data_IF_911240601540
#
_entry.id   IF_911240601540
#
_cell.length_a   1.000
_cell.length_b   1.000
_cell.length_c   1.000
_cell.angle_alpha   90.00
_cell.angle_beta   90.00
_cell.angle_gamma   90.00
#
_symmetry.space_group_name_H-M   'P 1'
#
loop_
_entity.id
_entity.type
_entity.pdbx_description
1 polymer ?
#
# COMPACT_ATOMS: atom_id res chain seq x y z
N UNK A 1 9.78 27.19 -50.80
CA UNK A 1 9.98 26.03 -49.53
C UNK A 1 9.51 26.58 -48.43
N UNK A 2 9.12 26.34 -48.15
CA UNK A 2 8.25 27.21 -46.71
C UNK A 2 7.94 25.56 -45.67
N UNK A 3 8.58 25.11 -44.93
CA UNK A 3 8.59 24.12 -44.07
C UNK A 3 7.30 24.34 -43.26
N UNK A 4 5.87 24.54 -42.81
CA UNK A 4 5.36 24.41 -41.10
C UNK A 4 5.53 23.95 -40.48
N UNK A 5 6.73 23.75 -39.57
CA UNK A 5 6.14 22.99 -38.18
C UNK A 5 5.30 23.02 -37.41
N UNK A 6 4.32 21.82 -37.29
CA UNK A 6 3.05 21.43 -36.20
C UNK A 6 3.47 21.35 -35.05
N UNK A 7 3.81 22.46 -34.18
CA UNK A 7 3.65 22.30 -32.74
C UNK A 7 2.54 20.83 -32.30
N UNK A 8 2.99 20.29 -31.91
CA UNK A 8 2.25 18.76 -30.85
C UNK A 8 2.02 19.33 -29.63
N UNK A 9 0.41 19.22 -29.22
CA UNK A 9 -0.50 19.46 -27.89
C UNK A 9 0.31 18.72 -27.13
N UNK A 10 0.37 19.11 -25.78
CA UNK A 10 0.71 18.39 -24.54
C UNK A 10 -0.34 17.28 -24.12
N UNK A 11 0.48 15.91 -23.64
CA UNK A 11 -0.77 15.11 -23.03
C UNK A 11 -1.23 15.87 -21.78
N UNK A 12 -2.80 15.98 -21.65
CA UNK A 12 -3.63 16.10 -20.72
C UNK A 12 -3.42 15.03 -19.25
N UNK A 13 -2.72 15.65 -18.32
CA UNK A 13 -2.31 15.45 -17.13
C UNK A 13 -4.24 14.75 -16.56
N UNK A 14 -3.92 13.22 -16.64
CA UNK A 14 -5.05 12.66 -15.92
C UNK A 14 -4.62 12.67 -14.26
N UNK A 15 -5.55 13.20 -13.55
CA UNK A 15 -5.79 13.03 -11.92
C UNK A 15 -6.01 11.85 -11.75
N UNK A 16 -4.65 11.06 -10.85
CA UNK A 16 -4.92 10.12 -9.90
C UNK A 16 -5.75 10.45 -8.88
N UNK A 17 -6.97 10.47 -8.57
CA UNK A 17 -7.31 10.94 -7.09
C UNK A 17 -7.75 9.86 -6.21
N UNK A 18 -6.30 10.01 -5.61
CA UNK A 18 -6.23 9.37 -4.15
C UNK A 18 -6.35 10.77 -3.19
N UNK A 19 -7.05 10.93 -2.44
CA UNK A 19 -7.52 11.98 -1.76
C UNK A 19 -6.26 11.55 -0.28
N UNK A 20 -5.01 12.53 -1.01
CA UNK A 20 -4.50 12.40 0.49
C UNK A 20 -4.68 13.99 1.60
N UNK A 21 -4.65 13.74 2.42
CA UNK A 21 -5.03 14.84 3.27
C UNK A 21 -3.69 15.95 2.88
N UNK A 22 -4.15 17.42 2.68
CA UNK A 22 -3.49 18.34 2.31
C UNK A 22 -2.79 18.50 3.73
N UNK A 23 -1.78 18.47 3.84
CA UNK A 23 -0.62 19.28 4.83
C UNK A 23 -1.01 18.79 6.65
N UNK A 24 -1.08 17.26 6.71
CA UNK A 24 -1.44 16.59 8.04
C UNK A 24 0.30 16.76 8.70
N UNK A 25 0.07 17.45 9.80
CA UNK A 25 1.42 17.41 10.97
C UNK A 25 1.23 15.86 11.73
N UNK A 26 2.45 15.42 11.53
CA UNK A 26 2.43 14.53 12.36
C UNK A 26 3.48 14.78 13.61
N UNK A 27 2.95 14.06 14.73
CA UNK A 27 3.59 14.32 15.91
C UNK A 27 3.35 12.77 16.48
N UNK A 28 4.88 12.26 16.41
CA UNK A 28 5.25 11.30 17.39
C UNK A 28 4.89 10.59 18.79
N UNK A 29 4.02 11.95 19.32
CA UNK A 29 3.79 11.63 21.12
C UNK A 29 1.98 11.86 20.23
N UNK A 30 1.35 12.08 19.43
CA UNK A 30 0.46 11.76 18.80
C UNK A 30 -0.09 10.34 18.41
N UNK A 31 0.54 9.25 18.43
CA UNK A 31 0.31 8.06 18.19
C UNK A 31 -0.25 7.49 19.40
N UNK A 32 -1.44 7.71 19.14
CA UNK A 32 -2.28 7.13 20.59
C UNK A 32 -1.25 5.85 21.35
N UNK A 33 -1.17 6.00 22.33
CA UNK A 33 -1.34 4.39 23.62
C UNK A 33 -2.05 3.29 22.93
N UNK A 34 -2.13 2.74 21.95
CA UNK A 34 -2.82 1.77 21.28
C UNK A 34 -2.28 0.23 21.75
N UNK A 35 -3.44 -0.17 23.41
CA UNK A 35 -3.01 -1.06 24.15
C UNK A 35 -3.42 -2.60 22.86
N UNK A 36 -2.25 -3.42 22.23
CA UNK A 36 -2.98 -4.51 21.61
C UNK A 36 -3.88 -5.38 21.98
N UNK A 37 -4.16 -5.42 23.48
CA UNK A 37 -4.88 -6.57 24.25
C UNK A 37 -6.16 -6.67 23.88
N UNK A 38 -6.82 -5.55 22.99
CA UNK A 38 -8.50 -5.21 22.89
C UNK A 38 -9.01 -7.16 22.40
N UNK A 39 -10.20 -7.51 23.30
CA UNK A 39 -10.28 -8.87 23.04
C UNK A 39 -10.71 -9.06 21.82
N UNK A 40 -10.44 -10.53 21.62
CA UNK A 40 -10.67 -11.01 20.37
C UNK A 40 -12.23 -11.46 20.14
N UNK A 41 -12.49 -10.82 19.28
CA UNK A 41 -14.03 -10.63 18.23
C UNK A 41 -13.63 -11.90 16.91
N UNK A 42 -14.47 -13.11 17.22
CA UNK A 42 -13.74 -13.91 16.14
C UNK A 42 -14.53 -13.64 14.67
N UNK A 43 -13.10 -13.37 13.93
CA UNK A 43 -13.27 -13.31 12.44
C UNK A 43 -13.94 -14.65 11.82
N UNK A 44 -15.23 -14.07 10.95
CA UNK A 44 -15.68 -15.06 10.52
C UNK A 44 -15.05 -15.35 8.99
N UNK A 45 -14.44 -14.76 8.36
CA UNK A 45 -13.43 -15.35 7.07
C UNK A 45 -12.16 -15.02 7.12
N UNK A 46 -11.18 -15.35 8.10
CA UNK A 46 -9.66 -15.64 8.11
C UNK A 46 -9.34 -16.27 6.87
N UNK A 47 -8.21 -15.89 6.55
CA UNK A 47 -7.87 -16.11 4.71
C UNK A 47 -6.98 -17.32 5.10
N UNK A 48 -6.03 -17.37 6.17
CA UNK A 48 -4.93 -18.58 6.97
C UNK A 48 -5.47 -19.69 7.88
N UNK A 49 -5.56 -20.45 7.26
CA UNK A 49 -5.74 -22.08 8.37
C UNK A 49 -4.74 -21.98 9.55
N UNK A 50 -3.70 -21.69 8.69
CA UNK A 50 -2.45 -20.93 10.05
C UNK A 50 -1.62 -19.45 9.55
N UNK A 51 -1.56 -18.98 10.58
CA UNK A 51 -1.15 -17.57 10.55
C UNK A 51 0.23 -18.07 9.88
N UNK A 52 0.61 -16.90 8.96
CA UNK A 52 2.02 -17.37 8.55
C UNK A 52 3.35 -16.33 9.45
N UNK A 53 4.54 -16.40 9.45
CA UNK A 53 5.42 -16.08 10.40
C UNK A 53 5.40 -14.64 10.51
N UNK A 54 5.70 -14.54 8.94
CA UNK A 54 5.71 -12.60 9.12
C UNK A 54 4.72 -11.99 8.02
N UNK A 55 3.98 -10.55 7.76
CA UNK A 55 3.16 -9.78 7.19
C UNK A 55 4.11 -8.81 6.93
N UNK A 56 3.91 -8.07 5.41
CA UNK A 56 4.37 -7.15 5.22
C UNK A 56 3.20 -5.90 4.82
N UNK A 57 3.67 -4.84 5.32
CA UNK A 57 2.52 -4.11 5.28
C UNK A 57 2.79 -2.96 3.67
N UNK A 58 1.73 -2.73 3.02
CA UNK A 58 1.49 -1.81 2.01
C UNK A 58 1.80 -0.14 2.92
N UNK A 59 1.77 1.06 1.88
CA UNK A 59 2.00 2.44 2.69
C UNK A 59 0.33 2.70 2.98
N UNK A 60 -0.64 2.20 2.54
CA UNK A 60 -1.99 2.41 3.15
C UNK A 60 -2.16 1.63 4.95
N UNK A 61 -1.69 0.72 4.45
CA UNK A 61 -1.81 0.00 5.91
C UNK A 61 -0.98 0.21 6.92
N UNK A 62 0.45 0.77 6.17
CA UNK A 62 1.20 1.35 7.36
C UNK A 62 0.59 2.70 7.70
N UNK A 63 0.03 3.51 6.86
CA UNK A 63 -0.22 4.77 7.49
C UNK A 63 -1.62 4.91 7.88
N UNK A 64 -2.28 3.97 8.10
CA UNK A 64 -2.98 3.46 9.26
C UNK A 64 -2.79 3.17 10.34
N UNK A 65 -2.02 2.50 10.31
CA UNK A 65 -1.45 1.75 11.67
C UNK A 65 -0.86 2.93 12.70
N UNK A 66 -0.35 4.09 11.83
CA UNK A 66 0.58 4.88 12.18
C UNK A 66 -0.74 6.23 12.70
N UNK A 67 -1.83 6.32 12.19
CA UNK A 67 -2.56 7.71 12.51
C UNK A 67 -4.00 7.05 13.07
N UNK A 68 -4.34 5.93 12.80
CA UNK A 68 -6.19 5.33 12.92
C UNK A 68 -5.90 4.05 13.29
N UNK A 69 -5.02 3.09 13.78
CA UNK A 69 -5.37 1.57 13.84
C UNK A 69 -6.52 1.24 14.16
N UNK A 70 -7.74 1.80 14.71
CA UNK A 70 -9.06 1.07 14.61
C UNK A 70 -9.76 1.34 13.55
N UNK A 71 -9.46 1.49 12.35
CA UNK A 71 -9.33 1.51 10.75
C UNK A 71 -8.91 0.69 10.15
N UNK A 72 -8.06 -0.26 10.74
CA UNK A 72 -7.32 -1.39 10.34
C UNK A 72 -8.89 -2.29 10.18
N UNK A 73 -8.80 -3.29 9.02
CA UNK A 73 -9.76 -4.49 9.25
C UNK A 73 -9.16 -5.56 10.24
N UNK A 74 -9.70 -6.19 11.22
CA UNK A 74 -9.70 -7.00 12.34
C UNK A 74 -8.71 -8.22 11.78
N UNK A 75 -8.75 -8.81 9.92
CA UNK A 75 -8.12 -9.51 9.62
C UNK A 75 -6.65 -9.15 9.70
N UNK A 76 -6.28 -7.77 9.39
CA UNK A 76 -5.07 -7.09 9.19
C UNK A 76 -4.73 -6.91 10.63
N UNK A 77 -5.07 -6.10 11.61
CA UNK A 77 -4.64 -5.88 12.98
C UNK A 77 -5.12 -7.51 13.65
N UNK A 78 -5.18 -8.78 13.30
CA UNK A 78 -5.01 -10.22 13.50
C UNK A 78 -3.21 -10.39 13.36
N UNK A 79 -2.99 -10.51 11.86
CA UNK A 79 -1.79 -10.65 11.23
C UNK A 79 -0.65 -9.89 11.79
N UNK A 80 -0.75 -8.92 11.67
CA UNK A 80 -0.40 -7.67 12.19
C UNK A 80 0.35 -7.89 13.52
N UNK A 81 -0.38 -8.21 14.63
CA UNK A 81 -0.11 -8.72 16.04
C UNK A 81 -0.05 -10.47 16.27
N UNK A 82 -0.51 -11.13 15.78
CA UNK A 82 -0.29 -12.74 16.12
C UNK A 82 0.66 -13.31 15.33
N UNK A 83 1.31 -12.69 14.55
CA UNK A 83 2.63 -13.44 13.37
C UNK A 83 3.40 -13.69 14.26
N UNK A 84 4.20 -14.93 14.42
CA UNK A 84 5.60 -14.88 15.07
C UNK A 84 6.90 -14.25 14.82
N UNK A 85 6.89 -13.71 13.79
CA UNK A 85 8.02 -12.74 13.24
C UNK A 85 7.57 -10.87 12.81
N UNK A 86 6.22 -10.83 13.59
CA UNK A 86 5.65 -9.40 13.23
C UNK A 86 5.28 -8.96 12.07
N UNK A 87 5.41 -7.98 11.65
CA UNK A 87 5.02 -7.11 10.53
C UNK A 87 6.49 -6.55 10.45
N UNK A 88 6.74 -6.82 9.03
CA UNK A 88 7.38 -5.67 8.16
C UNK A 88 7.24 -4.82 6.84
N UNK A 89 8.18 -4.22 7.01
CA UNK A 89 8.16 -3.18 5.39
C UNK A 89 9.27 -3.54 4.54
N UNK A 90 8.81 -2.98 3.29
CA UNK A 90 9.53 -3.07 2.21
C UNK A 90 10.28 -1.48 2.39
N UNK A 91 11.50 -1.24 1.87
CA UNK A 91 12.02 -0.14 1.44
C UNK A 91 11.01 0.36 0.08
N UNK A 92 10.40 -0.29 -0.28
CA UNK A 92 9.60 0.57 -1.68
C UNK A 92 8.78 1.17 -0.86
N UNK A 93 7.94 0.67 0.62
CA UNK A 93 6.68 1.46 0.97
C UNK A 93 7.75 2.52 1.52
N UNK A 94 8.62 2.53 2.47
CA UNK A 94 9.28 3.54 2.66
C UNK A 94 9.94 4.60 1.66
N UNK A 95 10.41 4.45 0.66
CA UNK A 95 10.60 5.18 -0.42
C UNK A 95 8.94 6.13 -1.06
N UNK A 96 7.81 5.16 -0.89
CA UNK A 96 6.59 6.32 -1.52
C UNK A 96 6.37 7.32 -0.04
N UNK A 97 6.50 6.80 1.37
CA UNK A 97 6.63 7.34 2.28
C UNK A 97 7.16 8.83 2.05
N UNK A 98 8.85 8.53 2.12
CA UNK A 98 9.48 9.49 1.52
C UNK A 98 9.25 10.61 0.65
N UNK A 99 8.55 10.03 -0.91
CA UNK A 99 7.85 10.57 -1.73
C UNK A 99 6.65 11.94 -1.08
N UNK A 100 6.22 11.28 -0.48
CA UNK A 100 4.51 12.60 0.10
C UNK A 100 5.26 13.19 0.98
N UNK A 101 6.03 13.06 1.92
CA UNK A 101 6.60 14.04 2.73
C UNK A 101 7.47 15.32 1.38
N UNK A 102 8.25 14.47 0.71
CA UNK A 102 8.72 15.22 -0.37
C UNK A 102 8.01 16.31 -1.12
N UNK A 103 6.43 15.73 -1.31
CA UNK A 103 5.57 16.60 -2.08
C UNK A 103 4.44 17.42 -0.86
N UNK A 104 5.06 17.40 0.30
CA UNK A 104 4.42 18.34 1.62
C UNK A 104 2.86 17.32 1.87
N UNK A 105 2.56 16.52 1.72
CA UNK A 105 1.54 15.34 1.57
C UNK A 105 1.50 15.74 3.57
N UNK A 106 2.73 14.91 3.98
CA UNK A 106 2.86 14.93 5.78
C UNK A 106 4.31 16.35 5.67
N UNK A 107 4.09 16.93 6.92
CA UNK A 107 4.62 17.56 7.36
C UNK A 107 5.64 16.74 8.86
N UNK A 108 6.68 16.62 8.92
CA UNK A 108 7.23 15.99 10.14
C UNK A 108 8.33 16.47 10.88
N UNK A 109 8.01 17.08 12.18
CA UNK A 109 8.78 17.86 12.93
C UNK A 109 10.17 17.27 12.99
N UNK A 110 10.26 16.04 13.34
CA UNK A 110 11.74 15.35 13.06
C UNK A 110 11.84 14.74 12.08
N UNK A 111 13.49 14.74 11.36
CA UNK A 111 14.01 13.94 10.21
C UNK A 111 13.16 12.54 9.97
N UNK A 112 12.98 12.19 8.56
CA UNK A 112 12.17 11.20 7.72
C UNK A 112 12.61 9.96 8.57
N UNK A 113 14.48 9.65 9.00
CA UNK A 113 14.68 8.54 9.42
C UNK A 113 14.62 8.08 11.20
N UNK A 114 14.72 9.87 11.69
CA UNK A 114 14.07 9.34 12.77
C UNK A 114 12.60 9.48 13.22
N UNK A 115 11.73 9.49 12.27
CA UNK A 115 10.47 9.18 12.51
C UNK A 115 10.08 7.43 11.76
N UNK A 116 11.53 7.52 10.96
CA UNK A 116 10.86 5.22 10.71
C UNK A 116 11.18 4.64 11.79
N UNK A 117 12.91 5.53 12.11
CA UNK A 117 13.23 4.64 13.26
C UNK A 117 12.37 4.63 14.54
N UNK A 118 11.98 5.27 14.86
CA UNK A 118 10.42 5.30 16.02
C UNK A 118 9.12 4.20 15.56
N UNK A 119 8.51 4.59 14.74
CA UNK A 119 7.77 3.69 14.24
C UNK A 119 8.08 2.78 13.79
N UNK A 120 8.98 1.93 13.23
CA UNK A 120 9.84 0.73 13.40
C UNK A 120 10.11 0.18 14.87
N UNK A 121 10.54 0.47 15.76
CA UNK A 121 10.78 0.38 17.00
C UNK A 121 9.29 0.07 18.01
N UNK A 122 8.62 1.00 17.67
CA UNK A 122 7.16 1.52 18.60
C UNK A 122 6.18 -0.16 18.05
N UNK A 123 6.44 -0.05 16.53
CA UNK A 123 5.33 -1.75 16.07
C UNK A 123 6.08 -2.74 15.87
N UNK A 124 7.23 -2.80 16.44
CA UNK A 124 7.97 -3.89 16.32
C UNK A 124 8.41 -4.83 14.65
N UNK A 125 8.30 -3.17 13.90
CA UNK A 125 8.59 -3.82 12.56
C UNK A 125 9.91 -4.12 12.26
N UNK A 126 10.11 -4.68 10.81
CA UNK A 126 11.43 -4.72 10.62
C UNK A 126 11.33 -4.33 8.79
N UNK A 127 12.42 -3.55 9.08
CA UNK A 127 12.73 -3.17 7.38
C UNK A 127 13.44 -4.00 6.52
N UNK A 128 12.10 -4.78 5.65
CA UNK A 128 13.21 -5.35 4.55
C UNK A 128 14.23 -4.64 3.54
N UNK A 129 14.98 -5.18 3.27
CA UNK A 129 15.86 -4.10 2.03
C UNK A 129 14.96 -4.73 0.68
N UNK A 130 14.97 -4.11 -0.52
CA UNK A 130 14.36 -4.99 -1.77
C UNK A 130 15.61 -5.68 -2.25
N UNK A 131 15.51 -6.90 -2.43
CA UNK A 131 16.22 -7.63 -3.16
C UNK A 131 16.29 -7.68 -4.55
N UNK A 132 17.46 -7.73 -5.14
CA UNK A 132 17.57 -7.17 -6.67
C UNK A 132 16.39 -8.28 -7.69
N UNK A 133 16.00 -9.57 -7.29
CA UNK A 133 15.04 -10.20 -7.86
C UNK A 133 13.69 -9.82 -8.10
N UNK A 134 13.41 -8.84 -6.62
CA UNK A 134 12.18 -8.06 -7.04
C UNK A 134 12.08 -6.90 -8.15
N UNK A 135 13.03 -6.39 -8.33
CA UNK A 135 13.37 -5.45 -9.51
C UNK A 135 13.18 -6.19 -10.83
N UNK A 136 13.58 -7.46 -11.04
CA UNK A 136 13.74 -8.22 -11.80
C UNK A 136 11.85 -8.45 -12.42
N UNK A 137 11.32 -9.43 -11.17
CA UNK A 137 9.96 -9.51 -11.28
C UNK A 137 9.21 -8.11 -11.35
N UNK A 138 9.85 -7.05 -10.92
CA UNK A 138 8.83 -5.72 -10.89
C UNK A 138 9.04 -5.45 -12.81
N UNK A 139 9.98 -5.96 -13.60
CA UNK A 139 9.71 -5.71 -14.91
C UNK A 139 8.82 -6.38 -15.27
N UNK A 140 8.53 -7.48 -14.88
CA UNK A 140 7.54 -8.89 -15.97
C UNK A 140 6.10 -8.68 -15.78
N UNK A 141 6.01 -7.98 -13.84
CA UNK A 141 4.47 -7.93 -13.39
C UNK A 141 3.63 -6.96 -14.50
N UNK A 142 2.78 -7.06 -14.74
CA UNK A 142 1.61 -6.15 -15.70
C UNK A 142 1.32 -4.92 -15.15
N UNK A 143 0.89 -4.15 -15.72
CA UNK A 143 0.19 -2.81 -15.11
C UNK A 143 -0.86 -3.40 -14.84
N UNK A 144 -1.87 -3.62 -13.89
CA UNK A 144 -3.04 -3.66 -13.69
C UNK A 144 -4.30 -3.00 -14.25
N UNK A 145 -5.24 -3.54 -14.40
CA UNK A 145 -6.59 -2.94 -14.77
C UNK A 145 -7.81 -3.13 -14.87
N UNK A 146 -8.31 -2.37 -13.79
CA UNK A 146 -9.40 -3.23 -12.78
C UNK A 146 -10.25 -2.42 -13.75
N UNK A 147 -11.42 -3.27 -13.99
CA UNK A 147 -12.28 -3.23 -14.62
C UNK A 147 -13.75 -2.63 -13.93
N UNK A 148 -14.32 -1.65 -13.48
CA UNK A 148 -15.10 -0.95 -12.60
C UNK A 148 -16.44 -1.67 -13.44
N UNK A 149 -17.43 -2.78 -13.19
CA UNK A 149 -18.45 -2.59 -13.37
C UNK A 149 -19.29 -1.81 -12.44
N UNK A 150 -19.54 -1.00 -12.83
CA UNK A 150 -20.64 0.50 -12.74
C UNK A 150 -21.61 -0.57 -12.55
N UNK A 151 -22.53 -0.85 -10.90
CA UNK A 151 -23.69 -1.28 -10.82
C UNK A 151 -24.74 -0.07 -10.59
N UNK A 152 -25.14 0.41 -12.30
CA UNK A 152 -26.24 1.21 -12.43
C UNK A 152 -26.61 0.66 -13.87
N UNK A 153 -28.23 -0.06 -12.59
CA UNK A 153 -29.36 0.20 -13.37
C UNK A 153 -29.35 1.53 -14.11
N UNK A 154 -29.04 1.78 -14.88
CA UNK A 154 -29.50 2.79 -16.21
C UNK A 154 -29.89 2.74 -17.21
N UNK A 155 -30.61 2.47 -17.79
CA UNK A 155 -31.14 2.81 -19.35
C UNK A 155 -29.93 3.29 -20.59
N UNK A 156 -28.96 2.84 -21.18
CA UNK A 156 -28.22 3.60 -22.08
C UNK A 156 -26.39 3.67 -21.60
N UNK A 157 -26.28 2.77 -22.80
CA UNK A 157 -24.58 2.49 -22.70
C UNK A 157 -23.57 2.85 -21.53
N UNK A 158 -23.72 1.82 -21.03
CA UNK A 158 -22.64 1.82 -19.87
C UNK A 158 -21.36 1.32 -20.08
N UNK A 159 -20.54 2.58 -20.56
CA UNK A 159 -19.25 2.27 -20.84
C UNK A 159 -18.28 1.44 -19.24
N UNK A 160 -17.97 0.49 -19.53
CA UNK A 160 -16.90 0.12 -18.74
C UNK A 160 -15.96 1.27 -18.63
N UNK A 161 -15.77 1.40 -17.56
CA UNK A 161 -14.10 2.57 -17.21
C UNK A 161 -13.18 1.52 -16.61
N UNK A 162 -12.10 1.02 -17.14
CA UNK A 162 -11.10 0.50 -17.10
C UNK A 162 -10.05 1.58 -16.09
N UNK A 163 -10.33 1.11 -14.94
CA UNK A 163 -9.28 1.75 -14.40
C UNK A 163 -8.41 1.26 -14.34
N UNK A 164 -6.93 1.19 -14.78
CA UNK A 164 -5.80 1.42 -15.30
C UNK A 164 -4.72 2.05 -14.19
N UNK A 165 -4.55 0.86 -12.86
CA UNK A 165 -3.70 0.84 -12.09
C UNK A 165 -2.47 0.95 -12.17
N UNK A 166 -1.56 2.06 -12.33
CA UNK A 166 -0.14 2.68 -12.65
C UNK A 166 0.81 3.22 -11.68
N UNK A 167 0.62 2.28 -10.56
CA UNK A 167 1.55 3.03 -9.46
C UNK A 167 2.64 2.14 -9.28
N UNK A 168 3.93 2.79 -9.65
CA UNK A 168 5.26 1.83 -9.51
C UNK A 168 4.97 1.19 -8.16
N UNK A 169 5.10 1.98 -6.87
CA UNK A 169 5.16 1.48 -5.69
C UNK A 169 4.49 -0.04 -5.65
N UNK A 170 3.20 0.14 -5.51
CA UNK A 170 2.18 -0.94 -5.09
C UNK A 170 3.06 -1.86 -6.51
N UNK A 171 2.95 -2.23 -7.34
CA UNK A 171 4.26 -2.77 -8.29
C UNK A 171 5.07 -3.61 -7.70
N UNK A 172 6.57 -2.72 -7.28
CA UNK A 172 7.41 -2.91 -6.59
C UNK A 172 7.31 -3.22 -4.97
N UNK A 173 6.39 -3.44 -3.99
CA UNK A 173 5.95 -4.03 -3.26
C UNK A 173 4.98 -4.88 -3.40
N UNK A 174 4.38 -5.16 -4.40
CA UNK A 174 4.02 -6.21 -4.84
C UNK A 174 5.02 -7.88 -5.29
N UNK A 175 6.19 -6.97 -6.18
CA UNK A 175 6.77 -7.77 -6.71
C UNK A 175 8.29 -8.51 -4.96
N UNK A 176 7.80 -7.51 -4.32
CA UNK A 176 9.07 -7.71 -3.07
C UNK A 176 8.26 -8.99 -2.38
N UNK A 177 6.81 -8.87 -2.10
CA UNK A 177 5.74 -9.65 -1.53
C UNK A 177 6.42 -10.90 -1.95
N UNK A 178 5.96 -11.13 -3.37
CA UNK A 178 6.27 -12.40 -3.96
C UNK A 178 7.41 -12.48 -3.75
N UNK A 179 8.57 -12.04 -4.35
CA UNK A 179 10.04 -12.98 -4.00
C UNK A 179 10.14 -13.29 -2.71
N UNK A 180 10.10 -12.55 -1.28
CA UNK A 180 10.05 -12.89 -0.15
C UNK A 180 9.72 -13.73 0.55
N UNK A 181 8.37 -14.23 -0.91
CA UNK A 181 7.10 -14.95 0.12
C UNK A 181 6.30 -14.69 1.29
N UNK A 182 5.80 -13.64 1.60
CA UNK A 182 5.55 -12.93 2.67
C UNK A 182 4.43 -12.17 1.94
N UNK A 183 3.10 -12.44 2.59
CA UNK A 183 2.18 -12.40 2.68
C UNK A 183 2.12 -10.57 2.57
N UNK A 184 0.85 -9.80 1.40
CA UNK A 184 1.20 -8.69 2.12
C UNK A 184 -0.28 -8.02 2.39
N UNK A 185 -0.03 -7.07 3.29
CA UNK A 185 -1.35 -6.64 4.01
C UNK A 185 -1.75 -5.51 3.09
N UNK A 186 -2.74 -5.01 2.76
CA UNK A 186 -3.42 -3.90 1.86
C UNK A 186 -4.64 -3.55 1.97
N UNK A 187 -5.33 -2.39 2.12
CA UNK A 187 -6.87 -2.11 1.90
C UNK A 187 -7.57 -2.11 0.45
N UNK A 188 -6.32 -1.88 -0.20
CA UNK A 188 -6.43 -2.14 -2.11
C UNK A 188 -6.69 -3.50 -2.48
N UNK A 189 -7.55 -3.46 -2.83
CA UNK A 189 -8.63 -5.20 -3.40
C UNK A 189 -7.77 -5.03 -4.61
N UNK A 190 -6.92 -4.46 -5.05
CA UNK A 190 -5.97 -4.17 -6.15
C UNK A 190 -4.94 -5.39 -6.46
N UNK A 191 -4.23 -5.48 -5.01
CA UNK A 191 -3.16 -6.87 -5.08
C UNK A 191 -3.83 -8.07 -5.36
N UNK A 192 -5.38 -8.55 -6.00
CA UNK A 192 -5.72 -9.55 -5.72
C UNK A 192 -5.32 -10.00 -7.00
N UNK A 193 -5.10 -8.67 -7.83
CA UNK A 193 -5.27 -9.75 -9.34
C UNK A 193 -3.63 -9.98 -9.34
N UNK A 194 -2.35 -9.94 -8.72
CA UNK A 194 -0.92 -10.29 -8.48
C UNK A 194 -1.00 -11.79 -7.81
N UNK A 195 -2.44 -12.24 -7.15
CA UNK A 195 -2.45 -13.54 -6.52
C UNK A 195 -2.15 -14.87 -7.64
N UNK A 196 -2.18 -14.28 -9.51
CA UNK A 196 -1.69 -15.52 -9.92
C UNK A 196 -0.31 -15.55 -10.39
N UNK A 197 0.48 -14.46 -9.93
CA UNK A 197 2.12 -14.06 -9.71
C UNK A 197 2.74 -14.84 -8.24
N UNK A 198 1.72 -15.60 -7.17
CA UNK A 198 2.28 -15.65 -5.90
C UNK A 198 1.99 -14.69 -5.15
N UNK A 199 1.33 -13.60 -4.81
CA UNK A 199 1.63 -12.49 -4.25
C UNK A 199 0.04 -13.18 -3.04
N UNK A 200 0.30 -13.47 -2.00
CA UNK A 200 -0.96 -13.83 -0.75
C UNK A 200 -1.26 -12.44 -0.44
N UNK A 201 -2.22 -12.12 -0.74
CA UNK A 201 -3.27 -10.88 0.27
C UNK A 201 -4.38 -10.84 0.88
N UNK A 202 -4.08 -10.28 1.61
CA UNK A 202 -5.00 -10.18 2.70
C UNK A 202 -5.52 -8.73 3.28
N UNK A 203 -6.56 -8.48 4.11
CA UNK A 203 -7.29 -7.16 4.46
C UNK A 203 -8.09 -7.52 5.76
#
# INVERSE_FOLDING_TARGET
>A
MEDSVQLSSPPKKVKSRQSHPKNAILQTHEIVDYSPFGAAVPAVDFPYRKLPKQVMLDTPTLDLLIRNPNRLSHNALRLINECEEGGCLSSATVLEWAHWVQRGYYQLEISLNTFFEQILQQWQLQLLPLPLEAYSLYTELPVVTAELKTSEKAEGNGKARKLVHDDPYDQLIAAHAIVAKIPLVSPHGIFKNYERYGLKWAW
#
